data_IF_370307727200
#
_entry.id   IF_370307727200
#
_cell.length_a   1.000
_cell.length_b   1.000
_cell.length_c   1.000
_cell.angle_alpha   90.00
_cell.angle_beta   90.00
_cell.angle_gamma   90.00
#
_symmetry.space_group_name_H-M   'P 1'
#
loop_
_entity.id
_entity.type
_entity.pdbx_description
1 polymer ?
#
# COMPACT_ATOMS: atom_id res chain seq x y z
N UNK A 1 -1.72 -5.70 -10.26
CA UNK A 1 -2.81 -4.77 -9.60
C UNK A 1 -3.53 -5.02 -9.15
N UNK A 2 -3.50 -6.66 -8.66
CA UNK A 2 -4.99 -6.77 -7.73
C UNK A 2 -4.11 -6.61 -6.37
N UNK A 3 -3.86 -6.45 -5.64
CA UNK A 3 -2.97 -6.06 -4.44
C UNK A 3 -3.54 -4.76 -4.14
N UNK A 4 -3.03 -3.90 -4.98
CA UNK A 4 -3.47 -2.37 -4.81
C UNK A 4 -5.20 -2.34 -5.19
N UNK A 5 -5.90 -2.81 -5.78
CA UNK A 5 -7.04 -2.67 -5.58
C UNK A 5 -7.77 -3.54 -4.62
N UNK A 6 -7.27 -4.40 -4.23
CA UNK A 6 -7.46 -4.99 -2.89
C UNK A 6 -7.37 -3.74 -1.68
N UNK A 7 -6.10 -3.16 -1.43
CA UNK A 7 -5.87 -2.07 -0.37
C UNK A 7 -7.01 -1.37 -0.66
N UNK A 8 -6.78 -0.58 -2.10
CA UNK A 8 -8.41 0.87 -2.00
C UNK A 8 -9.65 0.27 -1.73
N UNK A 9 -9.89 -0.52 -2.27
CA UNK A 9 -11.21 -1.05 -1.41
C UNK A 9 -11.29 -1.46 -0.26
N UNK A 10 -10.34 -2.76 0.42
CA UNK A 10 -10.25 -2.48 1.97
C UNK A 10 -10.15 -1.96 2.93
N UNK A 11 -9.12 -0.67 2.82
CA UNK A 11 -8.89 0.34 3.35
C UNK A 11 -9.51 2.05 2.94
N UNK A 12 -9.68 2.17 1.90
CA UNK A 12 -10.56 3.11 1.80
C UNK A 12 -11.83 3.18 0.95
N UNK A 13 -12.40 1.95 0.61
CA UNK A 13 -13.55 1.47 0.60
C UNK A 13 -14.52 2.33 -1.21
N UNK A 14 -12.89 2.09 -1.89
CA UNK A 14 -13.44 2.61 -3.53
C UNK A 14 -13.12 1.22 -4.10
N UNK A 15 -14.30 1.20 -4.55
CA UNK A 15 -14.83 -0.44 -5.00
C UNK A 15 -14.03 -0.44 -6.78
N UNK A 16 -13.70 -1.69 -7.43
CA UNK A 16 -12.58 -1.91 -8.61
C UNK A 16 -13.59 -1.22 -9.60
N UNK A 17 -14.80 -1.03 -9.68
CA UNK A 17 -15.98 -0.83 -10.73
C UNK A 17 -15.66 1.19 -10.90
N UNK A 18 -15.72 1.19 -9.57
CA UNK A 18 -15.77 3.19 -9.25
C UNK A 18 -14.38 2.81 -9.36
N UNK A 19 -13.16 2.59 -9.46
CA UNK A 19 -11.60 3.15 -9.88
C UNK A 19 -11.61 3.43 -11.19
N UNK A 20 -12.51 2.06 -12.47
CA UNK A 20 -12.25 2.28 -13.67
C UNK A 20 -13.37 2.97 -14.38
N UNK A 21 -14.00 3.52 -13.43
CA UNK A 21 -15.06 4.54 -13.82
C UNK A 21 -14.42 5.98 -14.22
N UNK A 22 -13.31 5.86 -13.60
CA UNK A 22 -12.72 7.46 -13.23
C UNK A 22 -11.97 8.14 -14.26
N UNK A 23 -11.61 8.99 -14.37
CA UNK A 23 -10.48 9.71 -15.65
C UNK A 23 -9.32 9.45 -15.74
N UNK A 24 -8.86 9.10 -16.81
CA UNK A 24 -7.62 8.54 -16.65
C UNK A 24 -6.14 9.37 -15.85
N UNK A 25 -6.54 10.42 -15.61
CA UNK A 25 -5.49 11.57 -14.19
C UNK A 25 -5.43 10.80 -13.16
N UNK A 26 -7.18 10.83 -12.48
CA UNK A 26 -7.61 10.32 -11.47
C UNK A 26 -7.36 8.89 -11.30
N UNK A 27 -7.44 8.19 -11.77
CA UNK A 27 -6.78 7.03 -12.18
C UNK A 27 -4.89 6.50 -11.97
N UNK A 28 -4.37 7.77 -12.23
CA UNK A 28 -3.06 7.50 -12.37
C UNK A 28 -2.46 8.27 -10.79
N UNK A 29 -3.27 8.96 -10.23
CA UNK A 29 -2.90 9.53 -9.10
C UNK A 29 -3.86 8.51 -7.79
N UNK A 30 -4.59 8.00 -8.27
CA UNK A 30 -4.88 6.89 -6.99
C UNK A 30 -4.20 5.89 -7.23
N UNK A 31 -3.40 5.45 -8.29
CA UNK A 31 -2.47 4.30 -7.99
C UNK A 31 -0.98 5.10 -7.77
N UNK A 32 -0.39 6.12 -7.99
CA UNK A 32 1.00 6.35 -7.42
C UNK A 32 0.47 6.42 -5.67
N UNK A 33 -0.83 7.33 -5.66
CA UNK A 33 -0.68 7.44 -3.65
C UNK A 33 -0.99 5.96 -3.00
N UNK A 34 -1.59 5.15 -3.67
CA UNK A 34 -1.64 3.61 -3.21
C UNK A 34 -0.28 2.75 -2.43
N UNK A 35 0.66 2.84 -4.11
CA UNK A 35 1.45 2.63 -4.37
C UNK A 35 2.85 3.05 -3.08
N UNK A 36 2.46 4.42 -2.92
CA UNK A 36 3.41 4.79 -2.07
C UNK A 36 2.97 4.59 -0.48
N UNK A 37 1.73 4.79 -0.06
CA UNK A 37 0.99 3.86 1.15
C UNK A 37 1.79 2.62 1.40
N UNK A 38 1.89 1.13 0.16
CA UNK A 38 2.20 0.18 0.11
C UNK A 38 3.65 -0.09 0.64
N UNK A 39 4.21 1.00 0.20
CA UNK A 39 5.62 1.09 0.10
C UNK A 39 5.85 1.45 1.68
N UNK A 40 5.32 2.22 2.10
CA UNK A 40 5.79 2.68 3.69
C UNK A 40 5.31 1.90 4.76
N UNK A 41 3.96 0.57 4.39
CA UNK A 41 3.65 0.20 5.21
C UNK A 41 4.66 -1.44 5.15
N UNK A 42 5.49 -1.78 4.18
CA UNK A 42 6.49 -2.55 3.92
C UNK A 42 7.42 -2.42 4.78
N UNK A 43 8.40 -0.81 4.81
CA UNK A 43 8.86 -0.23 5.62
C UNK A 43 8.69 -0.67 6.79
N UNK A 44 7.60 -0.24 7.40
CA UNK A 44 7.43 -0.20 8.74
C UNK A 44 7.75 -1.73 9.03
N UNK A 45 7.01 -2.63 8.49
CA UNK A 45 7.18 -4.31 8.67
C UNK A 45 8.22 -4.81 8.91
N UNK A 46 10.01 -4.03 8.72
CA UNK A 46 10.69 -4.94 9.05
C UNK A 46 11.52 -5.05 10.43
N UNK A 47 10.64 -6.23 11.25
CA UNK A 47 11.71 -5.82 12.45
C UNK A 47 12.68 -5.25 12.72
N UNK A 48 13.02 -4.24 13.27
CA UNK A 48 14.04 -4.12 14.07
C UNK A 48 14.49 -5.37 14.71
N UNK A 49 15.70 -6.12 14.15
CA UNK A 49 16.29 -6.75 14.55
C UNK A 49 17.53 -6.24 15.42
N UNK A 50 17.12 -5.89 16.80
CA UNK A 50 18.10 -5.44 18.25
C UNK A 50 18.78 -7.23 18.67
N UNK A 51 19.31 -8.00 17.80
CA UNK A 51 20.16 -8.81 18.60
C UNK A 51 20.89 -8.34 19.45
N UNK A 52 20.31 -8.51 20.64
CA UNK A 52 21.06 -8.54 22.15
C UNK A 52 22.66 -9.29 22.26
N UNK A 53 23.40 -8.46 22.50
CA UNK A 53 24.49 -8.59 22.67
C UNK A 53 24.65 -9.88 24.01
N UNK A 54 25.28 -10.89 23.69
CA UNK A 54 25.27 -12.08 25.27
C UNK A 54 26.94 -11.96 25.33
N UNK A 55 27.57 -11.73 27.00
CA UNK A 55 28.65 -12.05 27.36
C UNK A 55 28.64 -13.51 27.40
N UNK A 56 29.68 -14.08 26.82
CA UNK A 56 30.23 -15.12 27.22
C UNK A 56 32.13 -14.83 27.45
#
# INVERSE_FOLDING_TARGET
MTTLLFHMWSRHSLRPGEFWSLPKGERMLLRAFTEMELEMMSSSASPSGSGRKQPG
#
